data_IF_309223915098
#
_entry.id   IF_309223915098
#
_cell.length_a   1.000
_cell.length_b   1.000
_cell.length_c   1.000
_cell.angle_alpha   90.00
_cell.angle_beta   90.00
_cell.angle_gamma   90.00
#
_symmetry.space_group_name_H-M   'P 1'
#
loop_
_entity.id
_entity.type
_entity.pdbx_description
1 polymer ?
#
# COMPACT_ATOMS: atom_id res chain seq x y z
N UNK A 1 -27.95 -17.63 11.94
CA UNK A 1 -27.19 -18.03 10.40
C UNK A 1 -26.44 -17.28 9.59
N UNK A 2 -24.85 -17.60 9.95
CA UNK A 2 -23.96 -16.79 8.82
C UNK A 2 -24.50 -17.50 7.36
N UNK A 3 -25.43 -16.76 6.30
CA UNK A 3 -25.59 -16.76 5.08
C UNK A 3 -24.44 -16.23 4.62
N UNK A 4 -23.18 -16.87 3.84
CA UNK A 4 -22.34 -16.68 3.18
C UNK A 4 -22.66 -15.83 1.67
N UNK A 5 -22.32 -15.15 1.27
CA UNK A 5 -22.74 -14.78 -0.33
C UNK A 5 -22.50 -16.09 -0.95
N UNK A 6 -23.35 -16.52 -2.16
CA UNK A 6 -23.27 -17.42 -3.07
C UNK A 6 -22.09 -17.00 -3.65
N UNK A 7 -21.31 -18.38 -3.95
CA UNK A 7 -20.26 -18.28 -4.73
C UNK A 7 -20.86 -18.14 -6.30
N UNK A 8 -19.65 -17.36 -7.16
CA UNK A 8 -19.94 -17.57 -8.50
C UNK A 8 -19.35 -18.81 -9.33
N UNK A 9 -19.81 -19.52 -10.05
CA UNK A 9 -19.15 -20.83 -10.49
C UNK A 9 -17.87 -20.51 -11.59
N UNK A 10 -17.08 -19.36 -11.85
CA UNK A 10 -15.88 -18.93 -11.97
C UNK A 10 -14.73 -18.96 -10.95
N UNK A 11 -15.02 -18.75 -9.73
CA UNK A 11 -14.34 -18.74 -8.50
C UNK A 11 -13.37 -20.16 -8.64
N UNK A 12 -12.05 -19.70 -8.67
CA UNK A 12 -11.16 -21.31 -8.14
C UNK A 12 -11.22 -21.08 -6.52
N UNK A 13 -11.63 -22.23 -6.01
CA UNK A 13 -11.64 -22.61 -4.61
C UNK A 13 -10.14 -23.16 -4.47
N UNK A 14 -9.81 -22.15 -4.21
CA UNK A 14 -8.14 -22.21 -3.40
C UNK A 14 -7.53 -22.28 -2.07
N UNK A 15 -7.66 -23.13 -1.63
CA UNK A 15 -7.63 -22.92 -0.20
C UNK A 15 -5.83 -22.61 0.59
N UNK A 16 -5.13 -22.66 -0.45
CA UNK A 16 -3.75 -22.20 -0.11
C UNK A 16 -2.98 -21.12 -1.25
N UNK A 17 -2.53 -19.72 -0.98
CA UNK A 17 -2.19 -18.56 -1.38
C UNK A 17 -0.16 -19.01 -1.68
N UNK A 18 -0.52 -20.25 -2.62
CA UNK A 18 0.91 -19.96 -3.02
C UNK A 18 1.19 -18.99 -3.76
N UNK A 19 2.54 -18.63 -2.38
CA UNK A 19 3.41 -17.56 -3.02
C UNK A 19 4.18 -17.87 -4.45
N UNK A 20 4.01 -18.00 -5.52
CA UNK A 20 4.79 -17.82 -6.56
C UNK A 20 5.99 -16.88 -6.37
N UNK A 21 7.15 -17.99 -6.02
CA UNK A 21 8.13 -16.98 -6.05
C UNK A 21 9.11 -17.36 -7.48
N UNK A 22 9.00 -15.42 -8.06
CA UNK A 22 9.16 -15.65 -9.73
C UNK A 22 10.72 -15.55 -9.02
N UNK A 23 11.42 -16.53 -9.58
CA UNK A 23 13.11 -16.41 -9.44
C UNK A 23 13.78 -15.76 -10.88
N UNK A 24 13.51 -14.58 -10.56
CA UNK A 24 14.14 -13.72 -11.61
C UNK A 24 15.74 -13.70 -11.51
N UNK A 25 16.43 -14.33 -12.49
CA UNK A 25 17.43 -14.29 -12.76
C UNK A 25 17.94 -12.96 -13.49
N UNK A 26 18.37 -12.31 -12.24
CA UNK A 26 19.48 -10.84 -12.67
C UNK A 26 20.82 -11.05 -13.26
N UNK A 27 21.04 -10.69 -14.45
CA UNK A 27 22.28 -10.77 -15.06
C UNK A 27 22.92 -9.26 -14.20
N UNK A 28 24.19 -9.67 -13.98
CA UNK A 28 25.26 -8.76 -13.44
C UNK A 28 25.66 -7.41 -13.53
N UNK A 29 24.52 -6.83 -13.58
CA UNK A 29 24.87 -5.00 -13.49
C UNK A 29 25.39 -5.26 -11.84
N UNK A 30 26.01 -4.36 -11.71
CA UNK A 30 26.46 -3.42 -10.60
C UNK A 30 25.76 -3.50 -9.23
N UNK A 31 26.66 -4.46 -7.98
CA UNK A 31 25.90 -4.40 -6.76
C UNK A 31 25.15 -2.98 -6.58
N UNK A 32 23.73 -2.75 -6.66
CA UNK A 32 23.09 -1.53 -6.26
C UNK A 32 22.33 -2.08 -5.13
N UNK A 33 22.76 -1.43 -3.86
CA UNK A 33 22.89 -1.46 -2.24
C UNK A 33 21.04 -1.25 -2.66
N UNK A 34 20.12 -1.85 -2.52
CA UNK A 34 18.59 -1.76 -2.28
C UNK A 34 18.07 -1.67 -0.48
N UNK A 35 17.62 -0.93 -0.23
CA UNK A 35 17.00 -0.44 1.21
C UNK A 35 15.86 -1.07 1.20
N UNK A 36 15.39 -1.68 2.23
CA UNK A 36 13.88 -2.08 2.51
C UNK A 36 12.85 -0.44 2.47
N UNK A 37 11.85 -0.86 1.63
CA UNK A 37 11.06 0.74 1.88
C UNK A 37 10.88 1.10 2.95
N UNK A 38 11.03 0.91 4.30
CA UNK A 38 10.70 1.25 5.77
C UNK A 38 11.83 2.18 6.15
N UNK A 39 13.15 1.74 5.61
CA UNK A 39 14.42 2.07 5.85
C UNK A 39 15.00 3.45 5.24
N UNK A 40 14.12 3.22 3.86
CA UNK A 40 14.11 4.24 2.93
C UNK A 40 13.11 5.44 3.56
N UNK A 41 11.94 5.30 3.81
CA UNK A 41 11.47 6.20 4.55
C UNK A 41 11.88 6.82 5.56
N UNK A 42 12.23 6.16 6.34
CA UNK A 42 13.37 6.91 7.94
C UNK A 42 14.42 7.46 6.94
N UNK A 43 15.30 7.41 6.05
CA UNK A 43 16.43 8.08 5.43
C UNK A 43 15.93 9.41 4.83
N UNK A 44 14.81 9.33 4.30
CA UNK A 44 14.41 10.49 3.43
C UNK A 44 13.15 11.38 3.95
N UNK A 45 13.59 10.71 5.60
CA UNK A 45 12.27 11.99 6.56
C UNK A 45 11.18 11.47 6.27
N UNK A 46 10.67 10.85 5.99
CA UNK A 46 9.29 11.05 4.92
C UNK A 46 8.42 10.23 5.97
N UNK A 47 8.90 9.51 7.06
CA UNK A 47 7.98 8.83 8.15
C UNK A 47 8.51 8.70 9.70
N UNK A 48 7.67 9.55 10.51
CA UNK A 48 8.38 9.24 11.93
C UNK A 48 7.31 8.30 12.69
N UNK A 49 7.99 7.00 12.69
CA UNK A 49 7.62 5.65 13.44
C UNK A 49 7.80 6.10 14.97
N UNK A 50 8.62 6.61 15.87
CA UNK A 50 9.15 6.61 17.05
C UNK A 50 7.87 7.30 17.71
N UNK A 51 7.39 8.33 17.16
CA UNK A 51 6.02 9.12 17.63
C UNK A 51 4.91 8.66 17.21
N UNK A 52 4.83 8.19 16.34
CA UNK A 52 3.72 7.45 15.68
C UNK A 52 3.22 6.22 16.63
N UNK A 53 4.18 5.89 17.13
CA UNK A 53 3.94 4.66 18.27
C UNK A 53 3.42 4.84 19.65
N UNK A 54 3.78 5.60 19.99
CA UNK A 54 3.76 7.01 20.95
C UNK A 54 2.55 6.93 21.34
N UNK A 55 2.02 7.47 20.62
CA UNK A 55 0.27 8.74 19.99
C UNK A 55 -0.40 7.07 19.75
N UNK A 56 -0.37 6.44 19.29
CA UNK A 56 -1.38 5.44 18.45
C UNK A 56 -1.14 3.90 19.01
N UNK A 57 0.01 3.79 19.60
CA UNK A 57 0.26 2.22 19.62
C UNK A 57 0.99 1.32 18.68
N UNK A 58 1.07 0.28 18.55
CA UNK A 58 1.78 -0.27 17.57
C UNK A 58 1.55 -0.85 16.17
N UNK A 59 2.29 -0.44 15.56
CA UNK A 59 2.28 0.17 13.87
C UNK A 59 1.70 1.53 13.51
N UNK A 60 1.38 2.43 14.73
CA UNK A 60 1.34 4.33 14.52
C UNK A 60 2.91 4.35 14.27
N UNK A 61 2.31 5.73 12.63
CA UNK A 61 3.19 6.37 12.32
C UNK A 61 2.99 7.37 12.32
N UNK A 62 3.50 8.85 12.20
CA UNK A 62 3.40 10.09 11.06
C UNK A 62 4.21 9.87 9.90
N UNK A 63 3.33 10.20 8.76
CA UNK A 63 3.71 10.59 7.35
C UNK A 63 4.19 12.09 7.36
N UNK A 64 5.36 12.62 7.08
CA UNK A 64 5.93 13.89 7.49
C UNK A 64 6.99 14.06 6.02
N UNK A 65 7.03 15.48 5.37
CA UNK A 65 7.62 15.88 4.52
C UNK A 65 7.75 14.99 3.43
N UNK A 66 8.88 14.91 2.45
CA UNK A 66 8.43 13.83 1.44
C UNK A 66 7.18 13.18 1.08
N UNK A 67 7.49 12.09 2.25
CA UNK A 67 6.36 10.72 2.20
C UNK A 67 5.00 11.53 1.96
N UNK A 68 5.14 12.62 3.07
CA UNK A 68 3.40 13.18 2.83
C UNK A 68 3.10 13.53 1.71
N UNK A 69 4.40 14.53 1.12
CA UNK A 69 3.43 14.62 -0.45
C UNK A 69 3.50 14.02 -1.19
N UNK A 70 4.32 12.85 -1.44
CA UNK A 70 4.01 11.80 -2.05
C UNK A 70 2.87 10.84 -2.46
N UNK A 71 2.42 10.53 -1.14
CA UNK A 71 1.05 10.03 -0.58
C UNK A 71 -0.06 11.00 -1.15
N UNK A 72 0.26 12.64 -0.70
CA UNK A 72 -1.12 13.47 -1.22
C UNK A 72 -1.11 13.12 -3.21
N UNK A 73 -0.04 13.33 -3.67
CA UNK A 73 0.06 13.38 -5.35
C UNK A 73 -0.18 11.96 -5.69
N UNK A 74 0.12 10.89 -4.89
CA UNK A 74 -0.65 9.65 -5.44
C UNK A 74 -2.10 9.77 -5.20
N UNK A 75 -3.02 10.01 -3.97
CA UNK A 75 -4.12 10.31 -3.72
C UNK A 75 -4.69 11.28 -5.21
N UNK A 76 -4.44 12.36 -5.44
CA UNK A 76 -4.82 13.11 -6.17
C UNK A 76 -4.93 12.83 -8.11
N UNK A 77 -3.47 11.67 -8.24
CA UNK A 77 -3.50 10.90 -9.51
C UNK A 77 -4.67 9.70 -9.36
N UNK A 78 -5.03 9.39 -8.53
CA UNK A 78 -6.07 7.89 -8.34
C UNK A 78 -7.04 8.74 -8.38
N UNK A 79 -7.67 9.87 -7.86
CA UNK A 79 -8.56 10.78 -8.01
C UNK A 79 -9.05 11.40 -9.56
N UNK A 80 -8.13 12.25 -10.11
CA UNK A 80 -7.90 12.48 -11.78
C UNK A 80 -8.44 11.24 -12.77
N UNK A 81 -7.77 9.82 -12.36
CA UNK A 81 -7.98 8.76 -13.23
C UNK A 81 -9.22 8.57 -13.08
N UNK A 82 -9.97 8.45 -11.92
CA UNK A 82 -10.90 7.28 -12.14
C UNK A 82 -12.39 8.44 -12.44
N UNK A 83 -12.35 9.85 -12.20
CA UNK A 83 -12.60 10.99 -12.54
C UNK A 83 -12.91 11.16 -14.54
N UNK A 84 -11.22 11.01 -14.76
CA UNK A 84 -11.60 10.59 -16.24
C UNK A 84 -12.11 9.28 -16.82
N UNK A 85 -12.42 8.07 -16.07
CA UNK A 85 -13.16 6.60 -16.26
C UNK A 85 -14.60 7.24 -16.17
N UNK A 86 -15.26 8.45 -16.16
CA UNK A 86 -16.28 8.73 -15.48
C UNK A 86 -16.84 8.46 -14.49
N UNK A 87 -16.69 7.66 -12.94
CA UNK A 87 -16.85 7.65 -12.12
C UNK A 87 -17.09 8.86 -11.09
N UNK A 88 -17.72 8.73 -9.82
CA UNK A 88 -17.97 9.68 -9.15
C UNK A 88 -17.16 9.24 -8.36
N UNK A 89 -16.81 10.65 -7.71
CA UNK A 89 -15.78 10.94 -6.09
C UNK A 89 -16.57 11.06 -5.23
N UNK A 90 -17.09 10.08 -4.03
CA UNK A 90 -17.58 10.32 -2.83
C UNK A 90 -16.62 10.22 -1.68
N UNK A 91 -17.14 11.28 -0.81
CA UNK A 91 -16.00 11.22 0.70
C UNK A 91 -17.12 10.48 1.85
N UNK A 92 -17.17 9.53 2.12
CA UNK A 92 -17.94 9.00 3.04
C UNK A 92 -17.47 9.29 4.54
N UNK A 93 -18.39 9.27 5.80
CA UNK A 93 -18.32 9.14 6.85
C UNK A 93 -17.17 8.42 7.94
N UNK A 94 -16.26 8.55 8.17
CA UNK A 94 -15.61 7.47 8.90
C UNK A 94 -15.73 7.08 10.36
N UNK A 95 -17.09 7.63 10.96
CA UNK A 95 -18.00 7.24 12.17
C UNK A 95 -18.86 5.83 12.41
#
# INVERSE_FOLDING_TARGET
>A
EENDNSIHDNVVNSNNIKRETLNNEVDNKKKIKYYYHYDLLRKIGGANFKKGIQVAGHRGYYLTGAGFLLHNAILQYALNFLVNKKYIPVYPPFF
#
